data_IF_509416662492
#
_entry.id   IF_509416662492
#
_cell.length_a   1.000
_cell.length_b   1.000
_cell.length_c   1.000
_cell.angle_alpha   90.00
_cell.angle_beta   90.00
_cell.angle_gamma   90.00
#
_symmetry.space_group_name_H-M   'P 1'
#
loop_
_entity.id
_entity.type
_entity.pdbx_description
1 polymer ?
#
# COMPACT_ATOMS: atom_id res chain seq x y z
N UNK A 1 -4.48 -31.30 79.19
CA UNK A 1 -3.60 -30.72 80.12
C UNK A 1 -3.72 -29.22 80.38
N UNK A 2 -4.48 -29.01 81.42
CA UNK A 2 -4.22 -27.10 81.21
C UNK A 2 -4.49 -26.13 80.29
N UNK A 3 -5.89 -25.55 80.03
CA UNK A 3 -5.86 -24.54 81.22
C UNK A 3 -4.98 -23.27 80.94
N UNK A 4 -5.10 -22.24 81.34
CA UNK A 4 -6.25 -20.82 81.34
C UNK A 4 -5.88 -19.68 81.10
N UNK A 5 -6.33 -18.05 80.59
CA UNK A 5 -7.20 -17.21 80.53
C UNK A 5 -5.49 -16.26 80.62
N UNK A 6 -5.81 -15.27 80.54
CA UNK A 6 -6.93 -14.08 80.19
C UNK A 6 -6.22 -12.63 79.75
N UNK A 7 -7.00 -11.92 79.08
CA UNK A 7 -7.10 -10.81 79.54
C UNK A 7 -7.93 -9.59 78.60
N UNK A 8 -9.35 -9.30 78.40
CA UNK A 8 -10.15 -8.68 77.46
C UNK A 8 -9.87 -6.96 78.30
N UNK A 9 -9.82 -5.62 77.18
CA UNK A 9 -10.87 -4.50 77.31
C UNK A 9 -11.50 -4.15 75.75
N UNK A 10 -12.70 -4.42 75.58
CA UNK A 10 -13.36 -3.38 75.46
C UNK A 10 -13.67 -1.92 75.30
N UNK A 11 -14.19 -1.59 73.85
CA UNK A 11 -14.78 -1.23 73.28
C UNK A 11 -14.26 0.61 72.98
N UNK A 12 -15.30 0.64 71.37
CA UNK A 12 -16.05 1.97 71.11
C UNK A 12 -15.40 2.06 69.78
N UNK A 13 -16.62 2.04 69.06
CA UNK A 13 -17.70 2.46 68.78
C UNK A 13 -17.85 3.98 67.76
N UNK A 14 -17.68 3.60 66.53
CA UNK A 14 -17.84 4.60 65.47
C UNK A 14 -18.20 4.47 64.37
N UNK A 15 -19.64 4.90 63.72
CA UNK A 15 -20.28 4.20 62.93
C UNK A 15 -20.56 5.34 61.97
N UNK A 16 -20.38 5.22 60.45
CA UNK A 16 -21.48 6.37 59.71
C UNK A 16 -19.66 7.19 58.70
N UNK A 17 -20.22 7.00 57.02
CA UNK A 17 -21.27 6.94 56.35
C UNK A 17 -20.32 6.23 54.92
N UNK A 18 -21.01 5.48 54.38
CA UNK A 18 -20.83 4.80 53.09
C UNK A 18 -20.49 6.07 52.32
N UNK A 19 -19.16 6.24 51.33
CA UNK A 19 -19.13 6.82 50.04
C UNK A 19 -19.01 6.12 48.52
N UNK A 20 -19.59 5.86 48.20
CA UNK A 20 -19.99 5.12 46.79
C UNK A 20 -19.14 5.98 45.91
N UNK A 21 -17.66 5.71 45.78
CA UNK A 21 -17.11 6.24 44.39
C UNK A 21 -17.41 5.40 43.52
N UNK A 22 -18.34 5.88 42.53
CA UNK A 22 -18.95 5.47 41.15
C UNK A 22 -17.68 5.81 40.67
N UNK A 23 -16.62 5.69 40.12
CA UNK A 23 -15.67 5.30 39.37
C UNK A 23 -16.51 5.35 37.55
N UNK A 24 -16.89 6.56 37.30
CA UNK A 24 -17.54 7.25 36.66
C UNK A 24 -16.10 7.02 35.16
N UNK A 25 -15.97 5.50 34.78
CA UNK A 25 -14.96 4.97 33.81
C UNK A 25 -15.91 6.03 32.35
N UNK A 26 -15.39 7.56 32.39
CA UNK A 26 -15.70 7.90 30.68
C UNK A 26 -14.85 7.51 30.03
N UNK A 27 -14.78 6.15 29.64
CA UNK A 27 -14.03 5.91 28.49
C UNK A 27 -14.55 6.70 27.34
N UNK A 28 -13.44 6.95 26.50
CA UNK A 28 -13.70 8.19 25.33
C UNK A 28 -14.05 6.36 23.94
N UNK A 29 -15.41 5.97 24.24
CA UNK A 29 -15.92 4.96 23.33
C UNK A 29 -16.04 6.19 21.86
N UNK A 30 -14.61 6.68 20.79
CA UNK A 30 -14.72 6.87 20.04
C UNK A 30 -15.99 5.57 18.81
N UNK A 31 -16.98 6.37 19.27
CA UNK A 31 -17.86 5.49 18.26
C UNK A 31 -17.92 6.05 16.93
N UNK A 32 -17.29 4.89 16.15
CA UNK A 32 -17.89 5.04 14.93
C UNK A 32 -19.19 5.31 14.50
N UNK A 33 -18.88 6.64 13.21
CA UNK A 33 -20.90 6.45 12.95
C UNK A 33 -21.44 5.28 12.39
N UNK A 34 -22.62 5.58 12.62
CA UNK A 34 -23.61 4.30 12.13
C UNK A 34 -23.31 4.08 11.02
N UNK A 35 -23.58 5.01 10.34
CA UNK A 35 -23.79 5.33 8.94
C UNK A 35 -22.63 4.91 7.67
N UNK A 36 -22.55 4.33 6.84
CA UNK A 36 -21.04 3.48 6.55
C UNK A 36 -20.31 4.42 5.80
N UNK A 37 -20.69 5.78 4.87
CA UNK A 37 -20.04 6.88 4.39
C UNK A 37 -19.99 7.59 5.24
N UNK A 38 -20.42 8.17 6.57
CA UNK A 38 -19.51 8.77 7.42
C UNK A 38 -18.20 8.31 7.85
N UNK A 39 -18.43 6.92 8.52
CA UNK A 39 -17.43 5.98 9.03
C UNK A 39 -16.46 6.35 7.86
N UNK A 40 -16.77 5.62 6.45
CA UNK A 40 -15.32 5.65 5.22
C UNK A 40 -15.03 7.25 5.26
N UNK A 41 -15.45 8.25 4.90
CA UNK A 41 -15.06 9.60 5.85
C UNK A 41 -13.90 9.87 6.63
N UNK A 42 -14.66 9.64 8.06
CA UNK A 42 -14.06 9.60 9.40
C UNK A 42 -12.47 8.97 9.17
N UNK A 43 -12.52 7.48 8.57
CA UNK A 43 -10.97 7.33 8.56
C UNK A 43 -10.70 8.04 7.66
N UNK A 44 -10.41 8.23 6.85
CA UNK A 44 -10.03 9.04 5.61
C UNK A 44 -9.37 9.94 5.99
N UNK A 45 -9.93 11.04 6.23
CA UNK A 45 -9.67 12.23 7.24
C UNK A 45 -8.75 11.97 8.40
N UNK A 46 -9.03 11.00 8.85
CA UNK A 46 -8.44 10.62 9.87
C UNK A 46 -6.49 10.46 10.17
N UNK A 47 -5.86 10.24 8.87
CA UNK A 47 -4.61 9.77 8.13
C UNK A 47 -4.18 11.21 8.42
N UNK A 48 -2.83 10.75 9.40
CA UNK A 48 -2.11 11.60 8.80
C UNK A 48 -0.49 11.69 7.82
N UNK A 49 -0.59 12.04 6.79
CA UNK A 49 0.17 12.04 5.75
C UNK A 49 1.33 12.88 5.44
N UNK A 50 2.29 12.61 5.55
CA UNK A 50 3.75 13.30 5.63
C UNK A 50 3.85 14.26 4.53
N UNK A 51 4.11 15.64 4.61
CA UNK A 51 3.76 16.85 4.36
C UNK A 51 4.83 17.05 3.03
N UNK A 52 5.88 15.95 2.59
CA UNK A 52 6.35 15.60 1.47
C UNK A 52 5.64 14.96 -0.05
N UNK A 53 4.02 15.28 0.61
CA UNK A 53 3.40 14.63 -0.37
C UNK A 53 2.11 15.63 -0.45
N UNK A 54 1.17 15.92 -1.72
CA UNK A 54 0.25 17.12 -2.22
C UNK A 54 -0.85 16.95 -0.84
N UNK A 55 -1.25 17.89 -0.82
CA UNK A 55 -2.10 18.03 0.24
C UNK A 55 -3.59 17.95 -0.59
N UNK A 56 -3.87 17.56 -2.07
CA UNK A 56 -5.05 17.33 -2.67
C UNK A 56 -4.50 16.29 -3.45
N UNK A 57 -5.81 15.41 -3.99
CA UNK A 57 -5.76 14.68 -5.00
C UNK A 57 -5.02 14.94 -6.00
N UNK A 58 -4.00 13.91 -6.32
CA UNK A 58 -3.27 13.92 -7.71
C UNK A 58 -3.79 12.10 -8.17
N UNK A 59 -3.30 12.63 -9.60
CA UNK A 59 -3.64 11.49 -10.36
C UNK A 59 -1.61 11.31 -11.29
N UNK A 60 -1.64 9.77 -11.30
CA UNK A 60 -0.63 9.48 -11.65
C UNK A 60 -0.78 8.80 -12.86
N UNK A 61 -0.61 9.84 -14.42
CA UNK A 61 -0.37 8.93 -15.55
C UNK A 61 0.68 7.92 -15.26
N UNK A 62 0.65 6.80 -15.43
CA UNK A 62 2.12 6.15 -14.99
C UNK A 62 2.11 4.25 -16.04
N UNK A 63 2.54 4.41 -17.00
CA UNK A 63 2.32 2.50 -17.39
C UNK A 63 3.28 2.00 -17.02
N UNK A 64 4.78 2.60 -16.81
CA UNK A 64 5.71 1.77 -16.61
C UNK A 64 6.76 2.33 -15.42
N UNK A 65 5.90 2.53 -14.48
CA UNK A 65 6.36 2.94 -13.09
C UNK A 65 7.17 3.95 -13.01
N UNK A 66 7.57 4.88 -13.87
CA UNK A 66 8.25 6.09 -14.02
C UNK A 66 7.78 7.64 -12.76
N UNK A 67 6.61 7.85 -13.02
CA UNK A 67 6.16 8.89 -12.52
C UNK A 67 5.70 8.91 -11.26
N UNK A 68 5.06 7.10 -10.84
CA UNK A 68 5.00 6.40 -9.31
C UNK A 68 6.60 6.36 -8.63
N UNK A 69 7.19 6.04 -9.51
CA UNK A 69 8.77 5.74 -8.51
C UNK A 69 9.19 7.17 -8.02
N UNK A 70 9.18 8.40 -9.18
CA UNK A 70 9.48 9.89 -8.64
C UNK A 70 8.90 9.96 -7.57
N UNK A 71 7.07 9.82 -7.67
CA UNK A 71 6.61 10.67 -6.69
C UNK A 71 6.87 9.67 -4.85
N UNK A 72 6.59 8.45 -5.24
CA UNK A 72 7.26 7.96 -4.16
C UNK A 72 8.47 7.43 -3.27
N UNK A 73 9.50 7.84 -4.06
CA UNK A 73 10.79 7.28 -3.91
C UNK A 73 11.83 8.93 -4.17
N UNK A 74 12.25 9.08 -2.95
CA UNK A 74 13.53 10.48 -3.09
C UNK A 74 14.97 10.12 -3.16
N UNK A 75 15.00 8.45 -2.78
CA UNK A 75 15.89 7.49 -2.65
C UNK A 75 15.65 5.93 -2.78
N UNK A 76 16.38 5.21 -3.16
CA UNK A 76 16.01 4.01 -3.24
C UNK A 76 17.71 3.34 -3.63
N UNK A 77 18.49 2.75 -2.29
CA UNK A 77 19.86 1.86 -2.87
C UNK A 77 19.40 0.42 -3.59
N UNK A 78 18.47 0.21 -4.19
CA UNK A 78 18.00 -1.15 -5.11
C UNK A 78 16.85 -0.61 -5.77
N UNK A 79 17.11 -0.88 -7.05
CA UNK A 79 16.20 -0.43 -8.08
C UNK A 79 15.52 -2.04 -9.05
N UNK A 80 14.48 -2.48 -9.04
CA UNK A 80 14.05 -3.56 -9.85
C UNK A 80 13.39 -3.39 -11.01
N UNK A 81 13.70 -3.55 -12.50
CA UNK A 81 13.41 -3.68 -13.57
C UNK A 81 12.72 -4.69 -14.15
N UNK A 82 11.78 -4.78 -14.67
CA UNK A 82 11.31 -5.97 -15.53
C UNK A 82 11.12 -5.62 -16.51
N UNK A 83 11.08 -6.67 -17.78
CA UNK A 83 10.39 -6.43 -19.08
C UNK A 83 8.91 -6.39 -18.98
N UNK A 84 8.30 -5.92 -20.15
CA UNK A 84 6.91 -5.42 -20.71
C UNK A 84 6.42 -6.44 -20.17
N UNK A 85 6.34 -7.98 -20.38
CA UNK A 85 5.28 -9.25 -20.10
C UNK A 85 4.89 -8.62 -18.80
N UNK A 86 3.85 -9.94 -18.30
CA UNK A 86 2.56 -9.46 -17.56
C UNK A 86 3.46 -10.40 -16.39
N UNK A 87 3.87 -11.84 -16.81
CA UNK A 87 5.02 -12.68 -15.58
C UNK A 87 6.00 -12.07 -15.04
N UNK A 88 6.54 -11.75 -16.16
CA UNK A 88 8.00 -10.83 -15.10
C UNK A 88 8.00 -9.75 -14.44
N UNK A 89 6.75 -9.39 -14.72
CA UNK A 89 6.25 -7.94 -13.50
C UNK A 89 5.55 -8.52 -12.56
N UNK A 90 4.81 -9.66 -12.60
CA UNK A 90 4.46 -10.41 -11.45
C UNK A 90 5.29 -10.62 -10.82
N UNK A 91 6.67 -10.98 -10.70
CA UNK A 91 7.47 -11.64 -10.23
C UNK A 91 8.64 -10.43 -9.85
N UNK A 92 8.85 -9.25 -10.80
CA UNK A 92 9.17 -8.29 -10.08
C UNK A 92 8.90 -7.44 -8.78
N UNK A 93 7.36 -7.26 -8.82
CA UNK A 93 6.54 -6.57 -8.25
C UNK A 93 6.97 -7.59 -6.84
N UNK A 94 6.65 -8.71 -6.88
CA UNK A 94 6.67 -9.80 -5.70
C UNK A 94 7.73 -9.21 -4.72
N UNK A 95 9.00 -9.12 -5.58
CA UNK A 95 10.47 -8.91 -5.50
C UNK A 95 10.36 -7.85 -4.57
N UNK A 96 9.80 -6.90 -5.39
CA UNK A 96 10.11 -5.37 -4.92
C UNK A 96 8.99 -4.97 -3.79
N UNK A 97 7.88 -5.39 -3.54
CA UNK A 97 7.54 -5.23 -2.09
C UNK A 97 7.74 -5.64 -1.24
N UNK A 98 8.56 -6.99 -1.07
CA UNK A 98 9.20 -7.42 0.03
C UNK A 98 10.88 -6.71 0.29
N UNK A 99 11.70 -6.18 -0.48
CA UNK A 99 12.41 -5.96 -0.60
C UNK A 99 12.17 -4.54 -0.18
N UNK A 100 10.68 -3.82 -0.13
CA UNK A 100 10.87 -1.97 -0.39
C UNK A 100 11.82 -1.17 -0.96
N UNK A 101 11.38 -1.99 -2.21
CA UNK A 101 12.27 -1.38 -3.41
C UNK A 101 11.37 -0.68 -4.58
N UNK A 102 11.73 0.41 -5.10
CA UNK A 102 10.72 0.63 -6.20
C UNK A 102 11.11 0.29 -7.63
N UNK A 103 10.07 -0.35 -8.16
CA UNK A 103 10.37 -1.04 -9.81
C UNK A 103 9.88 -0.67 -11.06
N UNK A 104 10.55 -0.26 -11.75
CA UNK A 104 9.91 0.15 -13.12
C UNK A 104 10.05 -1.59 -14.08
N UNK A 105 9.74 -0.64 -15.13
CA UNK A 105 8.75 -1.88 -16.94
C UNK A 105 10.02 -1.38 -17.58
N UNK A 106 10.97 -1.68 -18.02
CA UNK A 106 12.01 -1.47 -19.24
C UNK A 106 11.38 -1.12 -20.50
N UNK A 107 12.06 0.52 -20.45
CA UNK A 107 11.72 0.83 -22.37
C UNK A 107 13.20 1.33 -22.82
N UNK A 108 13.44 0.64 -23.68
CA UNK A 108 14.27 0.82 -24.53
C UNK A 108 14.61 2.41 -25.02
N UNK A 109 13.75 2.52 -25.61
CA UNK A 109 13.31 4.05 -26.07
C UNK A 109 13.37 5.56 -24.42
N UNK A 110 13.89 4.94 -23.26
CA UNK A 110 13.83 5.83 -22.23
C UNK A 110 14.90 5.13 -21.07
N UNK A 111 15.96 4.40 -22.11
CA UNK A 111 17.43 3.69 -21.07
C UNK A 111 18.01 4.90 -20.52
N UNK A 112 17.95 6.40 -21.07
CA UNK A 112 18.46 7.18 -20.64
C UNK A 112 18.09 8.12 -19.51
N UNK A 113 16.69 8.04 -19.44
CA UNK A 113 15.79 8.49 -17.98
C UNK A 113 16.00 7.28 -17.31
N UNK A 114 16.03 5.99 -16.91
CA UNK A 114 16.38 5.03 -16.45
C UNK A 114 17.83 5.14 -15.62
N UNK A 115 18.65 5.57 -16.41
CA UNK A 115 20.25 5.86 -15.96
C UNK A 115 20.24 7.06 -15.43
N UNK A 116 19.52 7.97 -15.23
CA UNK A 116 19.11 9.53 -14.31
C UNK A 116 18.00 8.77 -13.37
N UNK A 117 17.26 7.89 -13.33
CA UNK A 117 16.66 7.44 -11.96
C UNK A 117 17.80 7.34 -11.18
N UNK A 118 18.27 6.11 -11.86
CA UNK A 118 19.56 4.94 -10.58
C UNK A 118 20.81 6.10 -9.98
N UNK A 119 20.98 7.22 -10.82
CA UNK A 119 21.52 8.25 -10.10
C UNK A 119 20.88 9.33 -9.11
N UNK A 120 19.62 9.61 -9.47
CA UNK A 120 18.33 10.53 -8.62
C UNK A 120 18.33 9.51 -7.59
N UNK A 121 17.73 8.18 -7.52
CA UNK A 121 17.70 7.27 -6.28
C UNK A 121 18.80 6.96 -5.54
N UNK A 122 19.80 7.37 -6.24
CA UNK A 122 21.35 6.67 -5.54
C UNK A 122 21.73 4.98 -5.51
N UNK A 123 20.87 4.43 -6.64
CA UNK A 123 20.97 2.91 -6.35
C UNK A 123 21.99 2.73 -6.62
N UNK A 124 23.07 2.05 -6.05
CA UNK A 124 23.88 0.85 -5.94
C UNK A 124 23.62 -0.59 -6.72
N UNK A 125 22.21 -1.11 -6.54
CA UNK A 125 22.05 -2.37 -7.15
C UNK A 125 20.30 -2.55 -8.35
N UNK A 126 20.75 -2.79 -9.18
CA UNK A 126 19.56 -2.88 -9.57
C UNK A 126 19.25 -4.28 -10.46
N UNK A 127 18.19 -4.82 -10.14
CA UNK A 127 18.18 -6.25 -10.69
C UNK A 127 17.01 -6.10 -11.65
N UNK A 128 17.09 -6.87 -12.78
CA UNK A 128 16.28 -7.16 -13.55
C UNK A 128 15.91 -8.26 -13.92
N UNK A 129 14.70 -8.60 -13.77
CA UNK A 129 13.65 -9.22 -14.33
C UNK A 129 12.82 -9.73 -15.66
N UNK A 130 13.10 -10.88 -16.20
CA UNK A 130 12.66 -11.17 -18.00
C UNK A 130 13.88 -10.27 -18.73
N UNK A 131 13.22 -10.14 -20.15
CA UNK A 131 14.07 -9.54 -20.83
C UNK A 131 14.36 -8.04 -20.82
N UNK A 132 15.22 -7.81 -20.22
CA UNK A 132 16.10 -6.58 -19.79
C UNK A 132 17.38 -6.35 -20.44
N UNK A 133 17.25 -5.68 -21.35
CA UNK A 133 18.53 -5.49 -22.08
C UNK A 133 19.62 -4.20 -21.21
N UNK A 134 19.46 -4.49 -20.52
CA UNK A 134 20.58 -3.60 -19.09
C UNK A 134 21.83 -4.74 -19.30
N UNK A 135 22.77 -3.83 -19.32
CA UNK A 135 23.95 -4.69 -19.21
C UNK A 135 24.64 -5.16 -18.02
N UNK A 136 24.94 -6.39 -17.75
CA UNK A 136 25.83 -6.40 -16.28
C UNK A 136 26.90 -5.44 -16.00
N UNK A 137 26.80 -4.53 -14.63
CA UNK A 137 28.07 -4.30 -14.44
C UNK A 137 28.65 -4.55 -12.80
N UNK A 138 29.69 -4.22 -12.95
CA UNK A 138 30.32 -4.45 -11.80
C UNK A 138 30.89 -2.94 -10.97
N UNK A 139 30.58 -1.72 -11.66
CA UNK A 139 31.03 -0.77 -11.17
C UNK A 139 30.39 -0.49 -10.23
N UNK A 140 29.98 1.05 -9.74
CA UNK A 140 29.31 1.87 -9.01
C UNK A 140 27.75 0.97 -8.91
N UNK A 141 27.30 0.55 -10.20
CA UNK A 141 25.78 -0.01 -9.90
C UNK A 141 25.79 -1.32 -10.71
N UNK A 142 25.79 -2.25 -9.82
CA UNK A 142 25.88 -3.36 -10.04
C UNK A 142 24.68 -3.87 -10.59
N UNK A 143 24.64 -4.92 -11.46
CA UNK A 143 23.44 -5.25 -12.55
C UNK A 143 23.19 -6.63 -12.38
N UNK A 144 22.11 -7.36 -11.86
CA UNK A 144 22.46 -8.38 -11.30
C UNK A 144 20.74 -8.89 -12.35
N UNK A 145 20.60 -9.93 -13.12
CA UNK A 145 20.04 -10.72 -13.20
C UNK A 145 19.13 -11.96 -12.61
N UNK A 146 17.72 -11.68 -12.62
CA UNK A 146 17.19 -12.68 -11.47
C UNK A 146 17.33 -14.12 -12.59
N UNK A 147 17.24 -15.16 -11.15
CA UNK A 147 17.24 -16.37 -11.82
C UNK A 147 15.84 -17.04 -12.33
N UNK A 148 15.12 -16.65 -12.09
CA UNK A 148 13.61 -17.15 -12.12
C UNK A 148 13.41 -18.22 -11.00
N UNK A 149 12.25 -18.81 -10.70
CA UNK A 149 12.15 -19.87 -9.88
C UNK A 149 12.33 -19.28 -8.16
N UNK A 150 11.66 -20.58 -7.49
CA UNK A 150 11.67 -20.20 -5.84
C UNK A 150 12.53 -20.26 -4.97
N UNK A 151 13.43 -20.86 -5.57
CA UNK A 151 14.78 -21.17 -5.11
C UNK A 151 16.10 -19.78 -4.63
N UNK A 152 15.65 -19.60 -6.13
CA UNK A 152 16.66 -18.26 -6.12
C UNK A 152 15.92 -17.12 -5.58
N UNK A 153 14.46 -16.81 -5.32
CA UNK A 153 13.64 -15.77 -4.96
C UNK A 153 14.03 -16.07 -3.44
N UNK A 154 14.00 -16.99 -2.44
CA UNK A 154 14.43 -17.47 -1.27
C UNK A 154 15.79 -17.24 -1.01
N UNK A 155 16.60 -17.79 -2.03
CA UNK A 155 18.31 -17.15 -2.17
C UNK A 155 18.26 -15.79 -2.13
N UNK A 156 18.03 -15.07 -2.62
CA UNK A 156 18.05 -13.51 -3.10
C UNK A 156 17.88 -12.70 -1.65
N UNK A 157 16.89 -13.43 -1.34
CA UNK A 157 16.14 -12.04 -0.43
C UNK A 157 15.86 -13.17 1.23
N UNK A 158 16.59 -14.37 1.31
CA UNK A 158 16.85 -14.42 2.76
C UNK A 158 15.40 -14.79 3.32
N UNK A 159 14.83 -14.78 2.54
CA UNK A 159 13.10 -15.08 3.03
C UNK A 159 12.64 -16.18 2.50
N UNK A 160 11.32 -16.50 3.33
CA UNK A 160 10.73 -18.07 2.68
C UNK A 160 9.46 -17.39 1.91
N UNK A 161 8.97 -17.70 0.86
CA UNK A 161 7.78 -16.72 -0.02
C UNK A 161 6.83 -17.89 -0.23
N UNK A 162 5.76 -17.92 0.19
CA UNK A 162 4.11 -18.52 -0.56
C UNK A 162 4.36 -18.58 -1.66
N UNK A 163 3.80 -19.71 -2.78
CA UNK A 163 3.39 -18.83 -4.16
C UNK A 163 2.01 -19.32 -3.77
N UNK A 164 1.54 -18.30 -5.11
CA UNK A 164 0.60 -17.92 -4.98
C UNK A 164 -0.18 -17.53 -6.52
N UNK A 165 -0.64 -18.12 -7.40
CA UNK A 165 -1.07 -18.42 -8.56
C UNK A 165 -1.97 -17.75 -9.00
N UNK A 166 -1.83 -16.83 -10.11
CA UNK A 166 -2.67 -15.49 -10.78
C UNK A 166 -2.89 -16.37 -12.12
N UNK A 167 -3.85 -16.47 -12.59
CA UNK A 167 -4.79 -17.35 -13.14
C UNK A 167 -4.78 -16.52 -14.88
N UNK A 168 -5.01 -15.49 -14.60
CA UNK A 168 -5.57 -14.75 -15.75
C UNK A 168 -4.91 -13.17 -15.82
N UNK A 169 -4.46 -12.84 -16.91
CA UNK A 169 -3.68 -11.56 -16.83
C UNK A 169 -4.25 -10.39 -16.32
N UNK A 170 -5.42 -10.38 -16.67
CA UNK A 170 -6.45 -9.15 -16.04
C UNK A 170 -6.48 -9.02 -14.74
N UNK A 171 -6.31 -10.08 -13.90
CA UNK A 171 -6.00 -10.54 -12.33
C UNK A 171 -4.80 -9.85 -11.73
N UNK A 172 -3.87 -9.53 -12.78
CA UNK A 172 -2.83 -9.37 -11.89
C UNK A 172 -2.42 -7.86 -11.44
N UNK A 173 -3.04 -7.18 -11.47
CA UNK A 173 -2.89 -5.69 -10.81
C UNK A 173 -3.49 -5.85 -9.25
N UNK A 174 -4.29 -6.63 -9.32
CA UNK A 174 -5.47 -6.60 -8.05
C UNK A 174 -4.50 -7.91 -7.13
N UNK A 175 -3.98 -8.89 -8.00
CA UNK A 175 -3.21 -9.71 -7.11
C UNK A 175 -1.85 -8.90 -6.55
N UNK A 176 -0.97 -7.88 -7.40
CA UNK A 176 0.04 -6.95 -6.43
C UNK A 176 -0.63 -6.61 -5.39
N UNK A 177 -1.47 -5.51 -5.48
CA UNK A 177 -2.08 -4.58 -4.39
C UNK A 177 -2.61 -5.77 -3.23
N UNK A 178 -2.67 -6.61 -3.92
CA UNK A 178 -3.18 -7.39 -2.08
C UNK A 178 -1.99 -7.87 -1.83
N UNK A 179 -0.79 -8.24 -2.23
CA UNK A 179 0.37 -8.84 -1.34
C UNK A 179 0.63 -7.66 0.20
N UNK A 180 0.78 -8.97 0.97
CA UNK A 180 1.35 -8.42 2.47
C UNK A 180 2.65 -8.07 2.08
N UNK A 181 3.52 -7.15 2.25
CA UNK A 181 4.77 -7.48 2.58
C UNK A 181 5.71 -7.66 3.80
N UNK A 182 4.58 -8.26 4.87
CA UNK A 182 4.93 -8.91 5.84
C UNK A 182 4.94 -10.60 5.55
N UNK A 183 4.07 -10.87 4.68
CA UNK A 183 3.53 -12.34 4.28
C UNK A 183 4.31 -12.80 2.70
N UNK A 184 5.58 -12.71 2.66
CA UNK A 184 5.97 -12.76 1.39
C UNK A 184 5.73 -14.12 0.50
N UNK A 185 4.97 -13.20 -1.03
CA UNK A 185 4.62 -14.13 -2.05
C UNK A 185 4.84 -13.83 -2.96
N UNK A 186 5.37 -14.88 -3.68
CA UNK A 186 5.51 -15.03 -5.22
C UNK A 186 3.94 -15.03 -5.96
N UNK A 187 3.82 -14.35 -6.60
CA UNK A 187 3.16 -14.11 -7.80
C UNK A 187 3.43 -14.77 -9.03
N UNK A 188 3.06 -15.91 -9.39
CA UNK A 188 3.22 -17.09 -10.34
C UNK A 188 2.31 -16.64 -11.35
N UNK A 189 2.51 -16.56 -12.79
CA UNK A 189 1.37 -16.40 -13.86
C UNK A 189 1.00 -18.07 -13.75
N UNK A 190 -0.15 -17.95 -14.11
CA UNK A 190 -0.67 -19.60 -14.77
C UNK A 190 0.02 -20.16 -16.25
N UNK A 191 -0.16 -18.73 -16.65
CA UNK A 191 0.00 -18.87 -18.46
C UNK A 191 1.41 -18.67 -19.12
N UNK A 192 2.55 -18.58 -18.23
CA UNK A 192 4.28 -18.20 -18.64
C UNK A 192 4.85 -18.21 -17.55
N UNK A 193 6.33 -18.84 -17.46
CA UNK A 193 7.20 -18.31 -16.56
C UNK A 193 7.72 -16.86 -17.51
N UNK A 194 8.66 -16.45 -16.71
CA UNK A 194 10.00 -15.23 -16.89
C UNK A 194 10.73 -15.83 -17.63
N UNK A 195 11.20 -15.07 -18.64
CA UNK A 195 12.85 -15.03 -19.38
C UNK A 195 13.44 -15.14 -18.56
N UNK A 196 14.29 -15.72 -18.32
CA UNK A 196 15.45 -16.14 -17.62
C UNK A 196 16.76 -15.68 -18.54
N UNK A 197 17.63 -14.69 -18.11
CA UNK A 197 18.76 -14.44 -19.25
C UNK A 197 19.82 -15.09 -18.80
N UNK A 198 20.77 -15.12 -19.65
CA UNK A 198 22.45 -16.19 -19.43
C UNK A 198 23.10 -15.02 -18.39
N UNK A 199 23.78 -16.34 -17.51
CA UNK A 199 24.36 -15.66 -16.50
C UNK A 199 23.40 -14.93 -15.70
N UNK A 200 22.75 -15.25 -15.31
CA UNK A 200 21.22 -14.83 -14.14
C UNK A 200 21.87 -15.65 -13.26
N UNK A 201 21.95 -14.94 -11.90
CA UNK A 201 22.80 -15.63 -10.55
C UNK A 201 22.24 -15.68 -9.47
N UNK A 202 21.71 -16.17 -8.45
CA UNK A 202 20.67 -15.86 -7.46
C UNK A 202 21.86 -15.34 -6.41
N UNK A 203 22.23 -13.93 -6.38
CA UNK A 203 22.67 -13.21 -5.85
C UNK A 203 22.20 -12.48 -4.52
N UNK A 204 22.64 -12.10 -3.83
CA UNK A 204 21.58 -11.51 -2.89
C UNK A 204 20.81 -10.38 -3.13
N UNK A 205 19.95 -9.91 -2.72
CA UNK A 205 19.36 -8.73 -3.28
C UNK A 205 18.64 -8.04 -1.74
N UNK A 206 19.92 -6.79 -1.78
CA UNK A 206 19.14 -6.19 -0.20
C UNK A 206 18.05 -5.46 -0.04
N UNK A 207 17.20 -6.18 1.28
CA UNK A 207 15.80 -5.95 1.29
C UNK A 207 16.05 -4.39 2.90
N UNK A 208 15.19 -3.45 1.80
CA UNK A 208 15.13 -2.06 2.49
C UNK A 208 14.17 -2.17 4.26
N UNK A 209 14.07 -1.01 4.75
CA UNK A 209 13.21 -0.73 5.80
C UNK A 209 12.23 -0.10 4.75
N UNK A 210 10.51 -0.49 5.55
CA UNK A 210 9.26 0.48 5.48
C UNK A 210 9.69 2.17 5.27
N UNK A 211 9.40 2.76 4.44
CA UNK A 211 10.12 3.87 4.13
C UNK A 211 8.42 5.46 4.48
N UNK A 212 7.21 4.58 4.09
CA UNK A 212 6.18 5.57 4.51
C UNK A 212 5.88 5.69 6.15
N UNK A 213 6.73 5.03 7.05
CA UNK A 213 6.26 5.09 8.55
C UNK A 213 5.21 5.29 8.94
N UNK A 214 3.91 4.59 8.39
CA UNK A 214 2.45 5.00 8.65
C UNK A 214 1.67 6.19 7.91
N UNK A 215 2.70 6.65 7.52
CA UNK A 215 2.26 8.09 6.97
C UNK A 215 2.12 8.29 4.86
N UNK A 216 1.38 7.16 4.43
CA UNK A 216 1.57 7.22 2.93
C UNK A 216 0.12 7.81 2.82
N UNK A 217 0.09 8.25 1.50
CA UNK A 217 -1.52 8.87 1.90
C UNK A 217 -2.24 8.18 1.26
N UNK A 218 -3.48 8.41 1.20
CA UNK A 218 -4.51 7.19 0.66
C UNK A 218 -4.15 6.85 -1.06
N UNK A 219 -4.14 5.59 -1.29
CA UNK A 219 -4.07 5.58 -2.59
C UNK A 219 -4.86 4.28 -3.20
N UNK A 220 -5.45 4.72 -4.55
CA UNK A 220 -6.60 3.82 -5.14
C UNK A 220 -6.02 3.92 -6.74
N UNK A 221 -6.77 2.65 -7.21
CA UNK A 221 -6.59 2.07 -8.22
C UNK A 221 -7.71 0.70 -9.10
N UNK A 222 -7.76 1.08 -10.22
CA UNK A 222 -8.58 0.06 -10.81
C UNK A 222 -7.91 -1.13 -11.73
N UNK A 223 -8.28 -2.07 -11.64
CA UNK A 223 -7.87 -3.06 -12.75
C UNK A 223 -7.01 -2.92 -14.03
N UNK A 224 -7.16 -1.48 -14.57
CA UNK A 224 -6.56 -1.20 -15.65
C UNK A 224 -5.35 -0.26 -15.31
N UNK A 225 -5.30 -0.58 -13.88
CA UNK A 225 -3.59 0.78 -13.22
C UNK A 225 -2.83 -0.10 -12.99
N UNK A 226 -1.30 0.34 -13.99
CA UNK A 226 -0.23 -0.17 -13.97
C UNK A 226 0.18 -1.31 -13.12
N UNK A 227 0.60 -2.48 -13.16
CA UNK A 227 1.46 -3.06 -12.10
C UNK A 227 2.77 -2.50 -11.13
N UNK A 228 3.26 -2.12 -12.23
CA UNK A 228 4.27 -1.07 -11.72
C UNK A 228 4.41 0.09 -10.61
N UNK A 229 3.28 0.94 -10.88
CA UNK A 229 2.73 1.97 -10.38
C UNK A 229 2.17 1.29 -8.84
N UNK A 230 1.45 0.26 -8.85
CA UNK A 230 0.99 -0.38 -7.44
C UNK A 230 2.05 -0.68 -6.81
N UNK A 231 2.90 -1.59 -7.41
CA UNK A 231 4.04 -2.31 -6.78
C UNK A 231 5.14 -1.01 -6.36
N UNK A 232 4.95 0.20 -6.75
CA UNK A 232 5.76 1.36 -6.15
C UNK A 232 5.04 1.98 -4.75
N UNK A 233 3.87 1.86 -4.70
CA UNK A 233 3.12 2.30 -3.63
C UNK A 233 2.90 1.64 -2.60
N UNK A 234 2.99 -0.42 -2.66
CA UNK A 234 3.08 -1.03 -2.02
C UNK A 234 4.28 -1.12 -1.40
N UNK A 235 5.42 -0.88 -2.67
CA UNK A 235 6.92 -1.08 -2.01
C UNK A 235 7.36 0.11 -1.03
N UNK A 236 6.97 1.37 -1.10
CA UNK A 236 7.14 2.53 -0.21
C UNK A 236 5.82 2.18 1.11
N UNK A 237 5.03 1.21 0.93
CA UNK A 237 4.36 0.76 2.09
C UNK A 237 3.30 1.27 2.40
N UNK A 238 2.37 2.15 0.94
CA UNK A 238 1.29 2.40 1.14
C UNK A 238 0.39 1.19 0.70
N UNK A 239 -1.02 1.76 1.69
CA UNK A 239 -2.18 0.54 1.64
C UNK A 239 -3.23 1.01 0.02
N UNK A 240 -2.81 0.11 -0.77
CA UNK A 240 -3.53 0.19 -2.30
C UNK A 240 -5.41 0.00 -2.49
N UNK A 241 -6.14 0.88 -1.80
CA UNK A 241 -7.48 0.51 -2.23
C UNK A 241 -8.08 0.12 -4.09
N UNK A 242 -8.55 -1.05 -4.50
CA UNK A 242 -8.75 -1.57 -5.67
C UNK A 242 -10.46 -1.38 -5.29
N UNK A 243 -10.64 -0.31 -6.47
CA UNK A 243 -12.14 0.09 -6.85
C UNK A 243 -12.49 -0.32 -8.06
N UNK A 244 -13.35 -0.42 -8.27
CA UNK A 244 -14.64 -1.07 -9.33
C UNK A 244 -14.46 -0.28 -10.49
N UNK A 245 -14.73 1.11 -10.64
CA UNK A 245 -14.86 2.02 -11.29
C UNK A 245 -14.27 3.44 -10.86
N UNK A 246 -13.53 4.36 -11.88
CA UNK A 246 -12.44 4.81 -11.20
C UNK A 246 -13.44 6.44 -11.19
N UNK A 247 -14.54 6.28 -11.21
CA UNK A 247 -15.58 7.57 -10.87
C UNK A 247 -16.48 7.13 -10.13
N UNK A 248 -16.30 7.80 -8.78
CA UNK A 248 -16.79 7.89 -7.16
C UNK A 248 -18.12 8.05 -7.74
N UNK A 249 -18.47 8.68 -9.10
CA UNK A 249 -20.17 9.24 -8.74
C UNK A 249 -20.88 7.63 -9.44
N UNK A 250 -20.49 6.78 -10.03
CA UNK A 250 -20.79 5.50 -10.34
C UNK A 250 -21.02 4.49 -9.56
N UNK A 251 -19.99 4.44 -8.78
CA UNK A 251 -20.00 3.45 -7.69
C UNK A 251 -19.55 3.58 -6.60
N UNK A 252 -20.36 3.07 -5.47
CA UNK A 252 -20.26 3.13 -3.89
C UNK A 252 -19.25 2.76 -3.40
N UNK A 253 -18.82 2.05 -4.44
CA UNK A 253 -16.91 1.45 -3.41
C UNK A 253 -16.33 2.56 -3.53
N UNK A 254 -16.07 2.84 -5.23
CA UNK A 254 -15.56 3.84 -5.21
C UNK A 254 -15.56 5.64 -4.34
N UNK A 255 -16.77 5.81 -4.22
CA UNK A 255 -17.16 6.97 -2.91
C UNK A 255 -16.60 6.89 -1.98
N UNK A 256 -16.73 5.43 -1.29
CA UNK A 256 -16.08 5.29 0.01
C UNK A 256 -14.62 5.10 0.39
N UNK A 257 -13.86 4.24 -0.96
CA UNK A 257 -13.04 4.47 -0.50
C UNK A 257 -12.07 6.38 -0.85
N UNK A 258 -12.58 6.69 -1.66
CA UNK A 258 -11.81 8.20 -1.90
C UNK A 258 -13.02 9.42 -1.09
N UNK A 259 -14.06 8.79 -0.02
CA UNK A 259 -14.96 9.77 0.89
C UNK A 259 -13.87 10.90 1.72
N UNK A 260 -14.54 12.60 1.55
CA UNK A 260 -13.60 13.31 2.46
C UNK A 260 -12.05 13.34 1.60
N UNK A 261 -11.51 13.11 0.93
CA UNK A 261 -10.51 13.63 0.04
C UNK A 261 -10.56 14.58 -1.46
N UNK A 262 -11.70 15.20 -1.58
CA UNK A 262 -11.60 16.27 -2.87
C UNK A 262 -10.83 16.78 -2.35
N UNK A 263 -10.07 17.42 -1.61
CA UNK A 263 -9.36 18.73 -0.77
C UNK A 263 -8.21 17.97 0.47
N UNK A 264 -7.76 17.01 0.31
CA UNK A 264 -7.14 16.02 0.93
C UNK A 264 -6.21 14.99 0.32
N UNK A 265 -4.96 14.63 0.71
CA UNK A 265 -3.82 13.79 0.03
C UNK A 265 -4.86 12.79 -0.26
N UNK A 266 -4.72 12.56 -1.83
CA UNK A 266 -5.30 11.04 -2.53
C UNK A 266 -4.22 10.88 -3.39
N UNK A 267 -3.80 9.41 -3.84
CA UNK A 267 -3.05 9.18 -5.17
C UNK A 267 -3.91 8.37 -5.96
N UNK A 268 -4.32 8.42 -6.95
CA UNK A 268 -5.46 7.45 -8.08
C UNK A 268 -4.39 7.39 -8.86
N UNK A 269 -4.25 5.86 -9.08
CA UNK A 269 -2.87 5.31 -10.14
C UNK A 269 -3.42 5.26 -11.55
N UNK A 270 -3.22 5.37 -12.50
CA UNK A 270 -3.95 5.36 -13.65
C UNK A 270 -4.66 6.84 -14.31
N UNK A 271 -4.68 6.93 -15.95
CA UNK A 271 -5.36 8.58 -16.59
C UNK A 271 -6.77 8.00 -16.41
N UNK A 272 -6.99 6.74 -16.00
CA UNK A 272 -8.62 6.32 -16.03
C UNK A 272 -9.69 7.32 -15.31
N UNK A 273 -8.69 7.75 -13.89
CA UNK A 273 -9.28 8.43 -13.16
C UNK A 273 -9.26 10.24 -13.61
N UNK A 274 -8.95 10.70 -14.40
CA UNK A 274 -9.22 11.85 -15.05
C UNK A 274 -7.88 12.65 -14.67
N UNK A 275 -7.57 13.99 -14.49
CA UNK A 275 -6.95 14.95 -13.80
C UNK A 275 -7.25 14.99 -12.06
N UNK A 276 -6.46 16.01 -11.34
CA UNK A 276 -6.51 16.41 -10.39
C UNK A 276 -8.15 16.98 -9.81
N UNK A 277 -8.46 17.96 -11.07
CA UNK A 277 -8.89 19.01 -10.65
C UNK A 277 -10.21 18.43 -10.87
N UNK A 278 -10.89 17.31 -11.77
CA UNK A 278 -11.69 16.37 -12.20
C UNK A 278 -12.11 15.56 -11.08
N UNK A 279 -10.67 14.59 -10.72
CA UNK A 279 -10.94 14.08 -9.66
C UNK A 279 -11.85 14.50 -8.16
N UNK A 280 -11.41 15.75 -7.79
CA UNK A 280 -11.90 16.51 -7.01
C UNK A 280 -13.40 16.62 -6.80
N UNK A 281 -13.46 17.17 -8.34
CA UNK A 281 -14.84 17.51 -8.89
C UNK A 281 -15.58 16.36 -8.90
N UNK A 282 -15.45 15.10 -9.41
CA UNK A 282 -15.91 13.90 -8.60
C UNK A 282 -16.16 13.17 -8.12
N UNK A 283 -15.12 13.72 -7.04
CA UNK A 283 -15.28 13.27 -5.00
C UNK A 283 -16.64 13.77 -4.73
N UNK A 284 -16.59 15.23 -4.77
CA UNK A 284 -17.62 16.01 -4.24
C UNK A 284 -19.03 15.94 -4.85
N UNK A 285 -18.85 15.75 -6.15
CA UNK A 285 -20.54 15.42 -6.55
C UNK A 285 -20.66 14.29 -5.87
N UNK A 286 -19.68 12.98 -6.69
CA UNK A 286 -20.71 12.09 -5.42
C UNK A 286 -20.69 12.05 -3.90
N UNK A 287 -20.18 12.73 -3.34
CA UNK A 287 -20.79 12.93 -1.64
C UNK A 287 -22.34 13.80 -1.83
N UNK A 288 -21.99 14.56 -2.56
CA UNK A 288 -23.38 15.51 -2.69
C UNK A 288 -24.47 14.92 -2.94
N UNK A 289 -24.33 14.17 -4.03
CA UNK A 289 -25.65 13.46 -4.63
C UNK A 289 -25.63 11.72 -3.52
N UNK A 290 -24.80 11.41 -2.65
CA UNK A 290 -25.14 10.64 -1.78
C UNK A 290 -25.79 10.95 -0.33
N UNK A 291 -25.14 11.85 -0.34
CA UNK A 291 -25.84 12.84 0.90
C UNK A 291 -27.67 13.31 0.89
N UNK A 292 -27.82 13.39 -0.56
CA UNK A 292 -28.91 14.24 -0.83
C UNK A 292 -29.99 12.80 -0.60
N UNK A 293 -29.45 12.00 -1.28
CA UNK A 293 -30.08 10.45 -1.41
C UNK A 293 -30.85 10.25 -0.42
N UNK A 294 -29.90 10.33 0.84
CA UNK A 294 -30.22 9.58 2.33
C UNK A 294 -30.91 10.57 2.75
N UNK A 295 -31.00 11.48 2.63
CA UNK A 295 -31.78 12.60 3.36
C UNK A 295 -33.36 12.71 2.68
N UNK A 296 -33.39 12.46 1.53
CA UNK A 296 -34.72 12.10 1.07
C UNK A 296 -35.36 11.06 1.75
N UNK A 297 -34.64 9.48 1.60
CA UNK A 297 -35.11 8.42 1.67
C UNK A 297 -35.27 8.06 3.60
N UNK A 298 -34.86 9.15 4.27
CA UNK A 298 -35.16 9.49 6.29
C UNK A 298 -36.29 10.12 5.94
N UNK A 299 -36.48 10.94 5.09
CA UNK A 299 -38.11 11.97 5.15
C UNK A 299 -39.17 10.64 4.93
N UNK A 300 -38.75 9.75 3.80
CA UNK A 300 -40.17 8.59 3.50
C UNK A 300 -40.14 7.33 4.27
N UNK A 301 -39.67 7.51 5.48
CA UNK A 301 -39.78 6.54 6.84
C UNK A 301 -40.77 7.49 8.00
N UNK A 302 -40.66 8.02 7.96
CA UNK A 302 -41.14 9.45 8.88
C UNK A 302 -42.62 9.63 8.36
#
# INVERSE_FOLDING_TARGET
MGSRTRGRRIVAGVLVPALASAWLLSGCSNSLPADPFARAKAVNESRHVAERFDEHPVVLDDVKGMSSLQYFFTSSETLVVSDATVEAQLRAASIAIVAHAPMIVYDPQRHQEIAQEVERLRTYTVLTVGDVALAQTSGRVRVYRDPGGMDALGTMTALRFAQREVERPEDAAVAVASIDPQDPVWLRAAWADPKVMPQAEARPFPILSRRDAQMAPVVVATAESSIASIANARSFGADVTMVDDPDPRNSEQALFAMAGLSQAPLVALGAQFGDERQLSTKIMQAEEFYLSKNADMSQLQH
#
